data_IF_415809732190
#
_entry.id   IF_415809732190
#
_cell.length_a   1.000
_cell.length_b   1.000
_cell.length_c   1.000
_cell.angle_alpha   90.00
_cell.angle_beta   90.00
_cell.angle_gamma   90.00
#
_symmetry.space_group_name_H-M   'P 1'
#
loop_
_entity.id
_entity.type
_entity.pdbx_description
1 polymer ?
#
# COMPACT_ATOMS: atom_id res chain seq x y z
N UNK A 1 -2.26 5.02 14.71
CA UNK A 1 -1.36 5.27 13.46
C UNK A 1 -2.31 6.32 13.20
N UNK A 2 -3.00 6.94 13.99
CA UNK A 2 -3.73 8.56 13.07
C UNK A 2 -3.23 9.67 13.22
N UNK A 3 -1.35 9.68 13.03
CA UNK A 3 -0.28 10.64 13.27
C UNK A 3 0.79 10.30 12.73
N UNK A 4 0.73 8.93 11.40
CA UNK A 4 1.75 8.59 10.97
C UNK A 4 2.38 9.77 9.63
N UNK A 5 1.68 10.62 8.83
CA UNK A 5 2.06 11.14 8.35
C UNK A 5 2.24 13.08 8.70
N UNK A 6 1.20 13.34 9.98
CA UNK A 6 1.20 14.62 10.48
C UNK A 6 0.09 15.18 9.75
N UNK A 7 -0.63 14.80 9.21
CA UNK A 7 -1.99 14.92 8.26
C UNK A 7 -3.01 14.43 8.97
N UNK A 8 -4.16 15.73 9.62
CA UNK A 8 -5.46 15.50 10.13
C UNK A 8 -6.34 14.07 9.93
N UNK A 9 -5.92 13.37 10.43
CA UNK A 9 -7.08 12.03 9.48
C UNK A 9 -8.74 12.44 9.81
N UNK A 10 -9.30 13.47 10.07
CA UNK A 10 -10.17 14.14 9.66
C UNK A 10 -10.57 14.38 8.09
N UNK A 11 -9.47 14.52 7.34
CA UNK A 11 -9.33 14.80 6.18
C UNK A 11 -8.96 13.81 5.06
N UNK A 12 -9.03 12.56 5.48
CA UNK A 12 -8.95 10.96 4.76
C UNK A 12 -9.49 9.95 5.51
N UNK A 13 -10.82 9.52 5.16
CA UNK A 13 -11.10 8.64 5.53
C UNK A 13 -10.04 7.03 5.72
N UNK A 14 -10.51 5.68 6.69
CA UNK A 14 -9.56 5.03 6.45
C UNK A 14 -9.95 3.97 6.21
N UNK A 15 -9.54 2.53 5.32
CA UNK A 15 -9.89 1.84 4.86
C UNK A 15 -9.54 0.60 5.30
N UNK A 16 -10.38 -0.90 5.55
CA UNK A 16 -10.66 -1.51 5.64
C UNK A 16 -9.15 -2.98 4.72
N UNK A 17 -8.73 -2.50 4.19
CA UNK A 17 -7.62 -2.81 3.38
C UNK A 17 -8.28 -3.79 2.55
N UNK A 18 -7.13 -4.52 1.88
CA UNK A 18 -7.55 -5.57 1.15
C UNK A 18 -7.51 -7.20 1.58
N UNK A 19 -6.79 -8.07 1.08
CA UNK A 19 -6.97 -9.50 1.73
C UNK A 19 -6.08 -9.44 2.92
N UNK A 20 -4.75 -8.72 2.81
CA UNK A 20 -3.79 -8.79 4.32
C UNK A 20 -4.90 -7.60 5.25
N UNK A 21 -5.45 -7.11 5.15
CA UNK A 21 -5.75 -6.06 6.18
C UNK A 21 -6.49 -6.88 7.32
N UNK A 22 -6.80 -6.30 8.48
CA UNK A 22 -7.12 -6.79 9.75
C UNK A 22 -8.37 -7.57 9.90
N UNK A 23 -9.42 -6.99 8.98
CA UNK A 23 -11.22 -7.39 8.87
C UNK A 23 -11.06 -8.63 8.06
N UNK A 24 -10.55 -8.78 6.84
CA UNK A 24 -10.26 -9.68 5.94
C UNK A 24 -10.02 -11.17 6.86
N UNK A 25 -8.67 -10.91 7.65
CA UNK A 25 -7.52 -12.01 8.11
C UNK A 25 -8.75 -12.09 9.36
N UNK A 26 -9.08 -11.32 9.76
CA UNK A 26 -10.01 -12.06 10.94
C UNK A 26 -11.62 -13.04 10.13
N UNK A 27 -12.37 -12.50 9.14
CA UNK A 27 -13.19 -13.15 8.84
C UNK A 27 -12.54 -14.86 8.54
N UNK A 28 -11.25 -14.56 7.54
CA UNK A 28 -10.43 -15.61 7.26
C UNK A 28 -10.49 -16.76 8.88
N UNK A 29 -10.07 -16.27 9.79
CA UNK A 29 -9.79 -17.21 10.88
C UNK A 29 -11.21 -17.58 11.81
N UNK A 30 -12.21 -17.15 11.40
CA UNK A 30 -13.12 -17.46 12.29
C UNK A 30 -13.18 -16.24 13.84
N UNK A 31 -12.91 -15.36 13.47
CA UNK A 31 -12.88 -14.68 15.03
C UNK A 31 -14.33 -14.40 15.10
N UNK A 32 -14.17 -13.55 16.60
CA UNK A 32 -15.72 -14.00 17.16
C UNK A 32 -16.37 -12.74 16.76
N UNK A 33 -17.90 -12.97 16.66
CA UNK A 33 -18.09 -11.26 16.27
C UNK A 33 -18.09 -9.94 17.08
N UNK A 34 -17.53 -10.28 18.27
CA UNK A 34 -17.36 -9.07 18.99
C UNK A 34 -16.31 -8.10 18.32
N UNK A 35 -15.35 -9.37 17.92
CA UNK A 35 -13.57 -8.70 17.53
C UNK A 35 -13.76 -7.95 15.78
N UNK A 36 -14.99 -8.74 15.15
CA UNK A 36 -15.13 -8.07 14.22
C UNK A 36 -16.06 -6.87 13.98
N UNK A 37 -16.67 -6.80 14.76
CA UNK A 37 -17.45 -5.74 15.68
C UNK A 37 -16.72 -4.24 15.98
N UNK A 38 -15.46 -4.81 16.37
CA UNK A 38 -14.40 -3.91 16.71
C UNK A 38 -13.85 -3.09 15.56
N UNK A 39 -12.93 -4.35 14.94
CA UNK A 39 -12.83 -3.46 13.79
C UNK A 39 -13.27 -2.94 12.62
N UNK A 40 -14.70 -3.48 12.57
CA UNK A 40 -15.34 -2.72 11.25
C UNK A 40 -16.03 -1.06 12.04
N UNK A 41 -15.81 -0.97 13.14
CA UNK A 41 -16.08 0.08 13.83
C UNK A 41 -15.32 1.15 13.59
N UNK A 42 -13.63 1.19 13.88
CA UNK A 42 -12.47 1.18 13.32
C UNK A 42 -12.66 2.39 12.33
N UNK A 43 -12.63 1.31 11.03
CA UNK A 43 -12.47 1.60 9.79
C UNK A 43 -13.81 2.68 9.43
N UNK A 44 -13.23 3.68 8.40
CA UNK A 44 -14.37 4.73 7.78
C UNK A 44 -15.57 4.11 6.80
N UNK A 45 -14.82 3.33 5.95
CA UNK A 45 -15.29 1.97 5.14
C UNK A 45 -14.65 0.81 5.06
N UNK A 46 -15.06 0.05 4.31
CA UNK A 46 -14.51 -1.59 3.96
C UNK A 46 -14.64 -1.43 2.45
N UNK A 47 -13.25 -2.31 2.55
CA UNK A 47 -13.23 -2.77 0.55
C UNK A 47 -13.70 -4.12 0.25
N UNK A 48 -13.67 -4.49 -0.88
CA UNK A 48 -13.93 -5.86 -1.60
C UNK A 48 -13.24 -5.64 -2.66
N UNK A 49 -12.22 -6.73 -3.16
CA UNK A 49 -11.95 -7.02 -4.58
C UNK A 49 -12.32 -8.33 -5.67
N UNK A 50 -11.97 -7.72 -6.90
CA UNK A 50 -11.94 -8.84 -7.53
C UNK A 50 -11.84 -10.31 -6.89
N UNK A 51 -12.57 -11.45 -7.42
CA UNK A 51 -12.15 -12.53 -7.10
C UNK A 51 -10.84 -13.29 -7.53
N UNK A 52 -10.52 -12.62 -8.69
CA UNK A 52 -9.12 -13.06 -9.18
C UNK A 52 -7.95 -12.39 -8.06
N UNK A 53 -8.20 -11.55 -7.73
CA UNK A 53 -6.99 -11.16 -6.72
C UNK A 53 -6.64 -11.85 -5.57
N UNK A 54 -7.59 -13.05 -5.05
CA UNK A 54 -7.21 -13.60 -4.05
C UNK A 54 -7.53 -14.75 -4.67
N UNK A 55 -7.26 -14.90 -5.63
CA UNK A 55 -7.45 -16.75 -6.29
C UNK A 55 -6.05 -17.42 -5.85
N UNK A 56 -4.94 -16.68 -5.21
CA UNK A 56 -4.15 -17.10 -4.91
C UNK A 56 -4.26 -18.24 -3.70
N UNK A 57 -5.37 -17.81 -2.83
CA UNK A 57 -5.83 -18.85 -1.48
C UNK A 57 -6.04 -19.79 -1.69
N UNK A 58 -7.00 -20.43 -3.24
CA UNK A 58 -7.17 -21.59 -3.24
C UNK A 58 -6.47 -22.81 -3.75
N UNK A 59 -4.43 -22.35 -4.16
CA UNK A 59 -3.48 -23.12 -4.09
C UNK A 59 -2.53 -22.81 -3.27
N UNK A 60 -3.16 -21.85 -1.82
CA UNK A 60 -2.75 -22.33 -0.77
C UNK A 60 -3.21 -23.59 0.23
N UNK A 61 -2.48 -24.90 0.19
CA UNK A 61 -2.77 -25.83 1.11
C UNK A 61 -3.11 -25.45 2.69
N UNK A 62 -2.86 -24.38 3.18
CA UNK A 62 -3.31 -23.59 4.53
C UNK A 62 -3.90 -22.73 4.94
N UNK A 63 -4.47 -22.02 3.58
CA UNK A 63 -5.78 -21.23 3.33
C UNK A 63 -7.43 -22.49 3.37
N UNK A 64 -7.78 -21.70 4.36
CA UNK A 64 -9.56 -22.18 4.67
C UNK A 64 -10.19 -22.01 3.15
N UNK A 65 -9.63 -21.03 2.45
CA UNK A 65 -10.76 -20.64 1.16
C UNK A 65 -10.31 -21.98 0.23
N UNK A 66 -11.29 -22.84 -0.06
CA UNK A 66 -10.80 -23.66 -1.00
C UNK A 66 -11.69 -23.69 -2.32
N UNK A 67 -12.36 -23.21 -2.58
CA UNK A 67 -13.38 -22.75 -3.51
C UNK A 67 -13.69 -21.28 -3.93
N UNK A 68 -14.31 -20.77 -4.96
CA UNK A 68 -14.37 -19.37 -5.76
C UNK A 68 -15.14 -18.71 -4.68
N UNK A 69 -16.51 -19.58 -4.49
CA UNK A 69 -17.87 -19.85 -3.46
C UNK A 69 -17.27 -19.35 -2.36
N UNK A 70 -16.44 -19.60 -1.59
CA UNK A 70 -15.80 -19.05 -0.48
C UNK A 70 -15.26 -17.90 -0.34
N UNK A 71 -14.58 -17.34 -1.60
CA UNK A 71 -13.85 -16.19 -2.06
C UNK A 71 -15.71 -15.12 -2.10
N UNK A 72 -16.47 -15.41 -3.01
CA UNK A 72 -17.71 -14.67 -3.12
C UNK A 72 -18.24 -14.86 -1.75
N UNK A 73 -18.38 -15.88 -0.90
CA UNK A 73 -19.13 -15.31 0.70
C UNK A 73 -18.34 -14.63 1.79
N UNK A 74 -16.72 -14.55 1.36
CA UNK A 74 -16.17 -13.19 2.60
C UNK A 74 -16.31 -12.25 1.50
N UNK A 75 -16.54 -11.93 0.39
CA UNK A 75 -16.93 -9.93 0.05
C UNK A 75 -18.62 -9.88 0.31
N UNK A 76 -19.41 -11.06 0.09
CA UNK A 76 -20.57 -10.80 0.46
C UNK A 76 -20.84 -10.33 2.12
N UNK A 77 -19.88 -10.86 3.04
CA UNK A 77 -20.08 -11.04 4.08
C UNK A 77 -19.55 -9.63 4.61
N UNK A 78 -18.79 -9.11 4.16
CA UNK A 78 -18.01 -7.68 4.18
C UNK A 78 -19.44 -6.74 3.94
N UNK A 79 -20.09 -6.95 2.46
CA UNK A 79 -21.04 -6.17 2.77
C UNK A 79 -21.83 -6.34 3.34
N UNK A 80 -22.58 -7.63 3.91
CA UNK A 80 -23.78 -7.33 4.89
C UNK A 80 -22.94 -6.89 5.89
N UNK A 81 -21.73 -6.89 6.71
CA UNK A 81 -21.30 -6.25 7.76
C UNK A 81 -21.13 -4.32 7.28
N UNK A 82 -20.58 -4.16 5.88
CA UNK A 82 -21.03 -2.72 5.60
C UNK A 82 -22.55 -2.30 5.86
N UNK A 83 -23.76 -2.82 5.30
CA UNK A 83 -24.93 -2.71 6.05
C UNK A 83 -25.04 -2.42 7.32
N UNK A 84 -25.17 -4.03 8.32
CA UNK A 84 -25.11 -3.75 9.53
C UNK A 84 -24.44 -2.82 10.13
N UNK A 85 -23.24 -2.46 10.13
CA UNK A 85 -22.78 -1.65 10.82
C UNK A 85 -22.68 0.41 10.34
N UNK A 86 -23.25 0.55 9.13
CA UNK A 86 -23.83 1.89 8.43
C UNK A 86 -22.33 2.16 7.62
N UNK A 87 -21.56 1.13 7.40
CA UNK A 87 -20.90 1.48 6.53
C UNK A 87 -20.30 1.84 5.02
N UNK A 88 -20.35 2.37 4.16
CA UNK A 88 -19.84 2.10 2.63
C UNK A 88 -18.92 1.14 2.83
N UNK A 89 -19.74 0.39 1.68
CA UNK A 89 -18.07 -0.44 1.10
C UNK A 89 -18.36 0.00 -0.38
N UNK A 90 -16.80 -0.39 -0.97
CA UNK A 90 -16.09 -0.43 -2.06
C UNK A 90 -15.21 -1.00 -2.55
N UNK A 91 -15.46 -1.27 -3.99
CA UNK A 91 -14.88 -2.74 -4.76
C UNK A 91 -13.97 -1.47 -5.39
N UNK A 92 -12.27 -1.93 -4.96
CA UNK A 92 -11.14 -1.45 -5.41
C UNK A 92 -10.71 -2.57 -6.54
N UNK A 93 -9.59 -2.34 -7.56
CA UNK A 93 -9.12 -3.33 -8.47
C UNK A 93 -8.09 -3.39 -8.21
N UNK A 94 -7.06 -2.59 -7.25
CA UNK A 94 -5.55 -2.90 -7.08
C UNK A 94 -5.00 -2.73 -8.38
N UNK A 95 -4.48 -1.62 -8.86
CA UNK A 95 -3.76 -1.74 -10.12
C UNK A 95 -2.50 -2.08 -9.86
N UNK A 96 -1.85 -2.99 -10.42
CA UNK A 96 -0.22 -2.88 -10.83
C UNK A 96 0.39 -2.96 -12.00
N UNK A 97 -0.44 -3.17 -13.29
CA UNK A 97 0.09 -2.56 -14.20
C UNK A 97 -1.34 -2.23 -15.43
N UNK A 98 -1.18 -1.66 -16.32
CA UNK A 98 -2.26 -0.92 -17.40
C UNK A 98 -3.27 -2.46 -17.84
N UNK A 99 -2.61 -2.88 -18.33
CA UNK A 99 -3.07 -4.21 -19.63
C UNK A 99 -3.08 -5.56 -19.28
N UNK A 100 -3.89 -6.27 -19.69
CA UNK A 100 -3.25 -7.67 -19.29
C UNK A 100 -2.16 -8.27 -19.50
N UNK A 101 -1.68 -7.72 -20.68
CA UNK A 101 -0.46 -8.13 -21.26
C UNK A 101 0.69 -7.81 -19.88
N UNK A 102 0.61 -6.78 -19.84
CA UNK A 102 1.66 -6.09 -19.23
C UNK A 102 2.08 -6.59 -17.45
N UNK A 103 1.98 -8.17 -17.29
CA UNK A 103 1.47 -8.77 -16.50
C UNK A 103 3.18 -9.26 -16.14
N UNK A 104 3.89 -9.35 -17.37
CA UNK A 104 5.08 -9.99 -17.41
C UNK A 104 6.25 -8.85 -17.04
N UNK A 105 5.86 -7.59 -16.83
CA UNK A 105 6.82 -6.85 -16.23
C UNK A 105 6.54 -7.12 -14.82
N UNK A 106 5.59 -6.88 -14.31
CA UNK A 106 5.54 -7.23 -12.97
C UNK A 106 6.04 -8.71 -12.74
N UNK A 107 5.79 -9.88 -13.05
CA UNK A 107 6.85 -11.23 -12.97
C UNK A 107 7.81 -11.13 -13.06
N UNK A 108 8.64 -10.31 -14.13
CA UNK A 108 10.46 -10.17 -14.21
C UNK A 108 10.78 -9.72 -12.96
N UNK A 109 9.88 -8.41 -12.31
CA UNK A 109 10.38 -7.37 -11.50
C UNK A 109 10.34 -8.64 -9.76
N UNK A 110 9.21 -9.01 -9.40
CA UNK A 110 8.77 -10.06 -8.25
C UNK A 110 9.85 -11.11 -8.50
N UNK A 111 10.12 -11.80 -9.68
CA UNK A 111 11.40 -12.93 -9.87
C UNK A 111 12.69 -12.26 -9.70
N UNK A 112 12.65 -11.18 -9.89
CA UNK A 112 14.06 -10.36 -9.51
C UNK A 112 14.66 -9.67 -7.91
N UNK A 113 12.83 -10.10 -7.24
CA UNK A 113 13.31 -9.76 -6.09
C UNK A 113 13.09 -11.32 -5.18
N UNK A 114 12.84 -12.03 -5.44
CA UNK A 114 13.30 -13.72 -5.15
C UNK A 114 12.13 -13.93 -4.67
N UNK A 115 10.55 -13.81 -5.27
CA UNK A 115 9.45 -13.56 -5.06
C UNK A 115 9.17 -15.44 -5.70
N UNK A 116 8.58 -16.18 -5.01
CA UNK A 116 8.89 -17.96 -5.82
C UNK A 116 7.54 -18.04 -6.48
N UNK A 117 6.43 -17.27 -6.23
CA UNK A 117 5.12 -17.71 -7.09
C UNK A 117 5.48 -16.41 -7.96
N UNK A 118 6.26 -15.87 -8.57
CA UNK A 118 6.09 -14.71 -9.68
C UNK A 118 5.35 -15.35 -10.98
N UNK A 119 5.59 -16.54 -11.01
CA UNK A 119 4.89 -17.23 -12.28
C UNK A 119 3.22 -17.16 -12.04
N UNK A 120 2.87 -16.89 -11.14
CA UNK A 120 1.31 -16.99 -10.96
C UNK A 120 0.75 -15.81 -10.44
N UNK A 121 0.75 -15.09 -11.48
CA UNK A 121 0.28 -13.74 -11.23
C UNK A 121 -1.37 -13.21 -11.10
N UNK A 122 -1.52 -12.56 -10.30
CA UNK A 122 -2.81 -12.25 -10.30
C UNK A 122 -3.54 -11.30 -10.95
N UNK A 123 -4.58 -10.91 -11.65
CA UNK A 123 -5.01 -10.15 -12.67
C UNK A 123 -5.38 -8.59 -12.22
N UNK A 124 -3.99 -7.94 -11.62
CA UNK A 124 -3.91 -6.87 -11.28
C UNK A 124 -4.18 -5.66 -12.43
N UNK A 125 -4.98 -5.98 -13.45
CA UNK A 125 -4.69 -4.90 -14.20
C UNK A 125 -5.58 -3.48 -14.04
N UNK A 126 -5.95 -2.50 -15.17
CA UNK A 126 -6.68 -1.60 -14.68
C UNK A 126 -8.26 -2.06 -15.49
N UNK A 127 -9.08 -2.19 -14.77
CA UNK A 127 -10.46 -2.55 -15.42
C UNK A 127 -11.45 -1.42 -15.48
N UNK A 128 -12.16 -0.80 -16.48
CA UNK A 128 -13.22 -0.28 -16.62
C UNK A 128 -14.14 -0.66 -15.81
N UNK A 129 -15.33 0.56 -15.73
CA UNK A 129 -16.32 0.26 -14.85
C UNK A 129 -17.43 -0.80 -14.91
N UNK A 130 -17.08 -1.22 -16.94
CA UNK A 130 -18.39 -2.32 -16.80
C UNK A 130 -17.48 -3.30 -16.65
N UNK A 131 -16.17 -3.71 -16.47
CA UNK A 131 -15.32 -4.66 -16.48
C UNK A 131 -15.32 -5.21 -14.59
N UNK A 132 -15.65 -4.28 -13.76
CA UNK A 132 -15.90 -3.98 -12.50
C UNK A 132 -17.06 -3.99 -12.35
N UNK A 133 -18.02 -3.98 -12.92
CA UNK A 133 -19.16 -4.48 -12.47
C UNK A 133 -19.83 -6.12 -13.35
N UNK A 134 -19.02 -6.39 -13.79
CA UNK A 134 -19.29 -7.57 -14.27
C UNK A 134 -18.37 -8.81 -13.20
N UNK A 135 -17.43 -8.22 -12.78
CA UNK A 135 -16.73 -9.00 -11.70
C UNK A 135 -17.11 -9.30 -10.15
N UNK A 136 -18.07 -7.93 -9.60
CA UNK A 136 -19.15 -8.03 -8.67
C UNK A 136 -20.44 -8.40 -9.05
N UNK A 137 -21.16 -8.82 -10.40
CA UNK A 137 -22.12 -9.47 -10.61
C UNK A 137 -23.31 -10.38 -9.48
N UNK A 138 -22.27 -11.08 -9.17
CA UNK A 138 -22.36 -12.10 -8.05
C UNK A 138 -23.50 -11.53 -6.90
N UNK A 139 -23.25 -10.04 -6.63
CA UNK A 139 -24.32 -9.20 -5.47
C UNK A 139 -25.37 -8.73 -6.08
N UNK A 140 -25.61 -9.07 -7.21
CA UNK A 140 -27.18 -8.62 -8.08
C UNK A 140 -26.42 -7.33 -8.79
N UNK A 141 -27.56 -6.69 -9.84
CA UNK A 141 -27.04 -5.55 -10.12
C UNK A 141 -26.72 -4.01 -9.47
N UNK A 142 -27.77 -4.00 -8.68
CA UNK A 142 -28.20 -2.78 -7.90
C UNK A 142 -26.70 -2.94 -6.50
N UNK A 143 -26.66 -3.94 -6.01
CA UNK A 143 -25.27 -3.47 -4.47
C UNK A 143 -24.13 -3.75 -6.05
N UNK A 144 -22.97 -4.08 -7.01
CA UNK A 144 -23.08 -4.80 -7.69
C UNK A 144 -22.66 -2.87 -8.29
N UNK A 145 -23.78 -2.05 -8.85
CA UNK A 145 -23.63 -0.37 -9.14
C UNK A 145 -23.37 -0.07 -7.65
N UNK A 146 -23.79 0.26 -6.60
CA UNK A 146 -23.78 0.24 -4.89
C UNK A 146 -22.37 0.42 -5.15
N UNK A 147 -21.57 -0.78 -5.00
CA UNK A 147 -19.95 -0.83 -4.69
C UNK A 147 -18.84 -0.23 -5.58
N UNK A 148 -19.22 -0.50 -6.63
CA UNK A 148 -18.31 -0.10 -7.92
C UNK A 148 -18.36 1.35 -7.89
N UNK A 149 -19.66 2.11 -8.23
CA UNK A 149 -19.82 3.41 -8.70
C UNK A 149 -20.06 4.52 -7.96
N UNK A 150 -20.97 4.25 -6.71
CA UNK A 150 -22.02 4.82 -5.89
C UNK A 150 -21.10 5.26 -4.63
N UNK A 151 -20.44 4.12 -4.37
CA UNK A 151 -19.92 4.04 -2.84
C UNK A 151 -18.28 4.61 -2.90
N UNK A 152 -17.95 4.58 -4.42
CA UNK A 152 -16.24 5.38 -4.59
C UNK A 152 -16.61 6.44 -4.80
N UNK A 153 -17.56 6.69 -5.06
CA UNK A 153 -17.86 8.61 -5.43
C UNK A 153 -18.06 8.99 -4.21
N UNK A 154 -19.11 8.50 -3.23
CA UNK A 154 -19.20 9.03 -1.88
C UNK A 154 -17.99 9.19 -1.11
N UNK A 155 -17.22 7.89 -1.45
CA UNK A 155 -15.58 8.50 -0.59
C UNK A 155 -14.87 9.26 -0.69
N UNK A 156 -14.47 9.44 -2.38
CA UNK A 156 -13.64 10.41 -3.12
C UNK A 156 -14.04 11.66 -2.24
N UNK A 157 -15.50 12.14 -2.21
CA UNK A 157 -16.11 13.18 -1.50
C UNK A 157 -15.89 13.44 0.15
N UNK A 158 -15.65 12.33 0.78
CA UNK A 158 -14.97 12.62 1.76
C UNK A 158 -13.93 13.11 2.16
N UNK A 159 -12.99 13.01 1.01
CA UNK A 159 -11.49 13.45 0.88
C UNK A 159 -11.67 14.88 0.54
N UNK A 160 -10.61 15.70 1.64
CA UNK A 160 -10.27 17.49 1.46
C UNK A 160 -9.10 17.01 0.85
N UNK A 161 -9.11 18.60 0.20
CA UNK A 161 -8.19 19.25 -0.70
C UNK A 161 -6.99 18.82 0.42
N UNK A 162 -5.52 17.85 0.47
CA UNK A 162 -4.60 17.83 1.05
C UNK A 162 -2.99 18.00 0.48
N UNK A 163 -2.02 18.53 1.20
CA UNK A 163 -0.86 18.70 1.03
C UNK A 163 -0.23 17.12 1.67
N UNK A 164 -0.22 16.34 1.45
CA UNK A 164 0.48 15.33 1.83
C UNK A 164 1.59 15.07 2.04
N UNK A 165 2.69 15.76 1.41
CA UNK A 165 4.06 16.26 1.64
C UNK A 165 4.23 17.93 1.65
N UNK A 166 4.57 18.41 2.93
CA UNK A 166 4.98 19.38 3.22
C UNK A 166 5.66 20.06 2.14
N UNK A 167 5.20 21.84 1.92
CA UNK A 167 6.39 22.36 0.81
C UNK A 167 7.67 22.60 1.05
N UNK A 168 8.17 22.92 2.49
CA UNK A 168 9.73 23.20 3.07
C UNK A 168 10.41 21.47 3.46
N UNK A 169 11.34 21.68 3.10
CA UNK A 169 12.23 20.62 2.93
C UNK A 169 12.69 20.64 4.84
N UNK A 170 12.68 19.39 5.82
CA UNK A 170 13.06 19.11 6.79
C UNK A 170 14.14 18.54 7.34
N UNK A 171 15.61 18.82 6.81
CA UNK A 171 16.55 17.97 6.81
C UNK A 171 16.62 18.09 8.87
N UNK A 172 17.14 17.09 9.19
CA UNK A 172 17.58 16.76 10.51
C UNK A 172 18.72 18.10 10.80
N UNK A 173 18.70 18.52 11.63
CA UNK A 173 19.51 19.82 11.94
C UNK A 173 20.57 19.05 13.06
N UNK A 174 21.56 18.25 13.09
CA UNK A 174 22.59 17.70 13.95
C UNK A 174 23.85 18.87 14.47
N UNK A 175 23.95 19.39 15.43
CA UNK A 175 24.98 19.91 16.24
C UNK A 175 25.89 19.72 15.35
N UNK A 176 27.23 20.73 14.86
CA UNK A 176 28.30 20.42 14.52
C UNK A 176 28.80 19.00 13.82
N UNK A 177 27.52 19.18 13.01
CA UNK A 177 27.65 17.67 11.96
C UNK A 177 28.78 17.93 10.64
N UNK A 178 28.53 19.20 10.42
CA UNK A 178 29.99 19.56 9.27
C UNK A 178 31.01 19.82 9.43
N UNK A 179 31.25 19.95 11.03
CA UNK A 179 32.79 19.82 11.62
C UNK A 179 32.97 18.10 11.76
N UNK A 180 31.87 17.52 12.09
CA UNK A 180 32.25 15.94 12.46
C UNK A 180 32.44 15.49 11.12
N UNK A 181 31.42 15.23 9.89
CA UNK A 181 31.74 14.82 8.76
C UNK A 181 33.14 15.35 8.39
N UNK A 182 33.76 17.03 8.02
CA UNK A 182 34.93 16.92 7.71
C UNK A 182 36.31 16.57 8.38
N UNK A 183 35.88 16.09 9.82
CA UNK A 183 36.74 15.37 10.81
C UNK A 183 37.14 13.98 10.08
N UNK A 184 36.20 12.86 10.08
CA UNK A 184 35.84 11.78 9.72
C UNK A 184 36.11 11.67 8.12
N UNK A 185 36.23 12.14 7.52
CA UNK A 185 36.47 12.30 6.10
C UNK A 185 37.84 12.07 6.18
N UNK A 186 38.69 13.25 6.80
CA UNK A 186 40.09 13.89 6.84
C UNK A 186 40.42 12.48 7.35
N UNK A 187 40.29 12.01 8.65
CA UNK A 187 40.47 10.92 9.39
C UNK A 187 40.93 9.94 8.54
N UNK A 188 39.93 9.39 7.70
CA UNK A 188 39.79 8.46 7.13
C UNK A 188 40.35 8.40 5.65
N UNK A 189 40.79 9.59 5.25
CA UNK A 189 42.08 9.82 3.94
C UNK A 189 43.45 9.82 4.68
N UNK A 190 43.44 10.17 6.01
CA UNK A 190 44.89 9.95 6.20
C UNK A 190 45.20 8.43 6.90
N UNK A 191 43.70 7.45 7.14
CA UNK A 191 44.39 6.37 7.33
C UNK A 191 44.66 5.64 5.98
N UNK A 192 43.96 5.77 4.99
CA UNK A 192 44.43 4.87 3.68
C UNK A 192 45.52 6.00 2.70
N UNK A 193 45.79 6.74 3.21
CA UNK A 193 46.90 7.41 2.21
C UNK A 193 47.82 8.09 3.15
N UNK A 194 48.28 7.90 4.46
CA UNK A 194 49.32 9.14 4.96
C UNK A 194 48.84 10.06 5.52
N UNK A 195 50.05 10.36 6.40
CA UNK A 195 49.84 12.16 7.07
C UNK A 195 49.65 12.93 5.47
N UNK A 196 51.01 12.70 4.41
CA UNK A 196 50.93 13.29 3.51
C UNK A 196 49.32 13.50 2.41
N UNK A 197 48.79 13.58 2.44
CA UNK A 197 47.95 13.57 1.46
C UNK A 197 48.14 14.02 0.01
N UNK A 198 47.92 13.13 -1.16
CA UNK A 198 47.73 13.47 -2.63
C UNK A 198 47.64 14.55 -2.95
N UNK A 199 47.72 15.67 -3.28
CA UNK A 199 46.62 17.23 -3.94
C UNK A 199 45.38 16.29 -4.77
N UNK A 200 45.63 15.45 -5.08
CA UNK A 200 44.41 15.19 -6.10
C UNK A 200 42.77 14.31 -5.05
N UNK A 201 43.62 13.79 -3.95
CA UNK A 201 42.54 13.26 -2.79
C UNK A 201 42.16 15.00 -2.20
N UNK A 202 43.28 15.51 -1.63
CA UNK A 202 42.20 16.82 -1.17
C UNK A 202 41.61 17.65 -1.92
N UNK A 203 41.63 18.07 -2.62
CA UNK A 203 40.78 18.53 -4.39
C UNK A 203 39.51 18.28 -4.24
N UNK A 204 39.76 16.58 -4.17
CA UNK A 204 38.69 16.09 -4.05
C UNK A 204 37.28 16.28 -3.34
N UNK A 205 38.35 15.93 -1.95
CA UNK A 205 37.77 15.85 -0.48
C UNK A 205 37.38 17.16 -0.72
N UNK A 206 37.65 18.30 -0.80
CA UNK A 206 37.43 19.92 -0.33
C UNK A 206 36.02 20.50 -1.39
N UNK A 207 36.50 19.82 -2.85
CA UNK A 207 34.53 19.75 -3.72
C UNK A 207 33.84 19.21 -2.83
N UNK A 208 33.86 18.00 -2.92
CA UNK A 208 32.76 16.86 -1.95
C UNK A 208 32.43 17.79 -0.72
N UNK A 209 32.92 17.79 -0.29
CA UNK A 209 32.59 18.46 1.48
C UNK A 209 32.11 19.98 1.59
N UNK A 210 32.27 20.64 0.28
CA UNK A 210 31.95 21.99 0.34
C UNK A 210 30.75 21.73 -0.46
N UNK A 211 30.08 20.75 -1.54
CA UNK A 211 28.52 20.61 -2.04
C UNK A 211 27.87 20.08 -1.39
N UNK A 212 28.68 19.04 -0.09
CA UNK A 212 27.20 18.56 0.88
C UNK A 212 27.07 19.64 1.82
N UNK A 213 27.94 20.66 2.41
CA UNK A 213 28.31 21.49 4.19
C UNK A 213 27.22 22.55 3.40
N UNK A 214 27.35 22.90 2.04
CA UNK A 214 26.76 24.15 1.75
C UNK A 214 25.20 24.44 0.62
N UNK A 215 24.99 23.23 0.37
CA UNK A 215 23.48 22.76 0.00
C UNK A 215 22.85 22.46 0.94
#
# INVERSE_FOLDING_TARGET
LRCVTGVQTCALPICSACEAGELYQALLRGAPDAEIARLVNFYDYLEIQPLGNNAFMLRDEKSTVKTEEDLIEINKKIVDLGTQFGKLVCATCDVHFLDPQDEVYRRIIMAGQGFKDSDDQAPLYLRTTEEMLEEFAYLGPDKAYEVVVTNTRKISDMCEKIAPVRPDKCPPVIPDSDKTLTKICYDRAHEMYGEDLPKIVVDRLERELHSIITN
#
